data_IF_232182040254
#
_entry.id   IF_232182040254
#
_cell.length_a   1.000
_cell.length_b   1.000
_cell.length_c   1.000
_cell.angle_alpha   90.00
_cell.angle_beta   90.00
_cell.angle_gamma   90.00
#
_symmetry.space_group_name_H-M   'P 1'
#
loop_
_entity.id
_entity.type
_entity.pdbx_description
1 polymer ?
#
# COMPACT_ATOMS: atom_id res chain seq x y z
N UNK A 1 -47.98 25.95 -13.42
CA UNK A 1 -46.64 26.55 -13.31
C UNK A 1 -46.89 27.66 -13.46
N UNK A 2 -46.21 28.84 -12.62
CA UNK A 2 -46.14 29.83 -13.13
C UNK A 2 -45.05 30.44 -13.55
N UNK A 3 -45.16 31.98 -14.42
CA UNK A 3 -44.17 32.23 -15.72
C UNK A 3 -43.27 32.58 -14.59
N UNK A 4 -43.49 32.65 -13.34
CA UNK A 4 -41.45 32.74 -12.48
C UNK A 4 -40.86 31.81 -11.96
N UNK A 5 -41.98 30.90 -11.64
CA UNK A 5 -41.09 29.24 -11.88
C UNK A 5 -40.84 28.44 -13.17
N UNK A 6 -41.11 29.14 -14.24
CA UNK A 6 -40.41 28.87 -15.70
C UNK A 6 -38.78 29.63 -15.57
N UNK A 7 -38.57 31.14 -15.13
CA UNK A 7 -37.62 31.76 -15.47
C UNK A 7 -36.62 31.50 -14.08
N UNK A 8 -37.24 30.91 -12.91
CA UNK A 8 -35.96 30.25 -12.46
C UNK A 8 -35.17 29.43 -12.60
N UNK A 9 -36.29 28.56 -13.14
CA UNK A 9 -35.25 26.85 -13.30
C UNK A 9 -34.44 27.38 -14.73
N UNK A 10 -34.88 28.12 -15.71
CA UNK A 10 -34.04 28.86 -16.46
C UNK A 10 -32.35 29.10 -16.14
N UNK A 11 -32.85 29.76 -15.35
CA UNK A 11 -31.22 30.80 -14.83
C UNK A 11 -31.08 30.01 -13.85
N UNK A 12 -31.35 28.69 -13.47
CA UNK A 12 -30.05 27.72 -12.27
C UNK A 12 -29.88 26.63 -13.08
N UNK A 13 -30.62 26.39 -14.59
CA UNK A 13 -29.93 25.60 -15.63
C UNK A 13 -29.06 26.41 -15.90
N UNK A 14 -28.65 27.59 -16.45
CA UNK A 14 -27.80 28.32 -17.25
C UNK A 14 -26.52 27.67 -15.94
N UNK A 15 -26.83 28.77 -14.58
CA UNK A 15 -25.92 28.57 -13.63
C UNK A 15 -25.15 27.25 -13.53
N UNK A 16 -25.60 25.97 -13.58
CA UNK A 16 -25.41 25.29 -13.35
C UNK A 16 -24.40 24.72 -14.63
N UNK A 17 -24.71 25.04 -15.77
CA UNK A 17 -23.91 24.59 -17.16
C UNK A 17 -23.07 25.35 -17.18
N UNK A 18 -23.10 26.78 -16.40
CA UNK A 18 -21.83 27.85 -16.68
C UNK A 18 -20.68 27.00 -15.71
N UNK A 19 -21.29 27.15 -14.54
CA UNK A 19 -20.14 25.84 -13.47
C UNK A 19 -19.18 24.86 -14.10
N UNK A 20 -20.22 24.01 -14.68
CA UNK A 20 -20.00 22.86 -15.35
C UNK A 20 -18.92 22.77 -16.49
N UNK A 21 -19.21 24.22 -17.33
CA UNK A 21 -18.25 24.53 -18.19
C UNK A 21 -16.91 24.83 -17.58
N UNK A 22 -16.59 25.87 -16.26
CA UNK A 22 -15.64 26.46 -15.97
C UNK A 22 -14.76 25.57 -14.68
N UNK A 23 -15.34 24.34 -14.84
CA UNK A 23 -14.68 23.50 -14.18
C UNK A 23 -14.10 22.33 -15.00
N UNK A 24 -14.65 22.06 -15.95
CA UNK A 24 -14.29 21.40 -17.34
C UNK A 24 -12.82 22.42 -18.23
N UNK A 25 -13.03 23.58 -18.33
CA UNK A 25 -12.13 24.34 -18.86
C UNK A 25 -10.95 24.58 -17.80
N UNK A 26 -11.25 24.56 -16.43
CA UNK A 26 -9.73 24.45 -15.17
C UNK A 26 -9.35 23.10 -15.12
N UNK A 27 -10.36 22.14 -15.32
CA UNK A 27 -9.47 20.97 -15.23
C UNK A 27 -8.63 20.29 -16.56
N UNK A 28 -8.92 21.03 -17.84
CA UNK A 28 -8.46 20.84 -19.32
C UNK A 28 -7.04 21.64 -19.38
N UNK A 29 -7.14 23.08 -18.83
CA UNK A 29 -6.25 23.77 -18.31
C UNK A 29 -5.18 23.47 -17.72
N UNK A 30 -5.47 22.97 -16.20
CA UNK A 30 -4.47 22.09 -15.30
C UNK A 30 -3.67 21.19 -16.08
N UNK A 31 -4.03 20.14 -16.96
CA UNK A 31 -4.18 19.34 -17.45
C UNK A 31 -2.92 19.29 -18.65
N UNK A 32 -3.48 20.96 -19.28
CA UNK A 32 -2.64 20.86 -20.35
C UNK A 32 -0.81 21.74 -20.03
N UNK A 33 -0.94 22.51 -18.36
CA UNK A 33 -0.23 22.72 -17.52
C UNK A 33 0.65 21.24 -17.16
N UNK A 34 0.51 20.97 -16.84
CA UNK A 34 0.88 19.50 -15.74
C UNK A 34 1.46 18.91 -17.37
N UNK A 35 1.41 18.31 -18.27
CA UNK A 35 1.88 17.73 -19.17
C UNK A 35 2.41 18.20 -20.43
N UNK A 36 2.07 19.77 -20.42
CA UNK A 36 3.18 20.76 -21.53
C UNK A 36 2.95 21.02 -22.62
N UNK A 37 1.28 21.28 -22.62
CA UNK A 37 0.52 21.74 -23.83
C UNK A 37 -0.18 20.45 -24.29
N UNK A 38 -1.46 21.40 -24.72
CA UNK A 38 -2.04 20.58 -26.16
C UNK A 38 -1.37 20.12 -27.45
N UNK A 39 -1.51 18.48 -27.72
CA UNK A 39 -1.01 17.73 -28.29
C UNK A 39 -1.87 18.76 -29.98
N UNK A 40 -0.99 19.27 -31.04
CA UNK A 40 -1.03 19.43 -32.36
C UNK A 40 -1.98 18.29 -33.19
N UNK A 41 -1.47 16.80 -33.28
CA UNK A 41 -1.67 15.98 -33.74
C UNK A 41 -2.39 15.01 -32.83
N UNK A 42 -2.94 14.35 -33.53
CA UNK A 42 -3.15 12.51 -32.90
C UNK A 42 -2.21 11.61 -32.76
N UNK A 43 -1.15 11.66 -32.91
CA UNK A 43 0.10 11.17 -33.00
C UNK A 43 0.69 11.77 -31.83
N UNK A 44 0.90 12.78 -31.52
CA UNK A 44 1.44 13.77 -30.44
C UNK A 44 0.59 13.08 -29.21
N UNK A 45 -0.53 13.09 -29.36
CA UNK A 45 -1.18 12.55 -28.12
C UNK A 45 -1.16 11.28 -27.82
N UNK A 46 -0.90 10.03 -29.01
CA UNK A 46 -0.25 9.11 -28.53
C UNK A 46 0.93 8.56 -28.01
N UNK A 47 1.87 9.47 -28.75
CA UNK A 47 2.99 9.70 -27.91
C UNK A 47 3.21 10.13 -27.02
N UNK A 48 2.49 11.20 -26.13
CA UNK A 48 2.43 12.09 -24.80
C UNK A 48 1.51 10.54 -23.84
N UNK A 49 0.74 9.95 -24.53
CA UNK A 49 -0.06 8.59 -23.82
C UNK A 49 1.20 7.69 -23.33
N UNK A 50 1.91 7.45 -24.06
CA UNK A 50 2.78 6.28 -24.03
C UNK A 50 3.97 6.42 -23.20
N UNK A 51 4.48 7.76 -23.17
CA UNK A 51 5.57 8.43 -21.79
C UNK A 51 4.85 8.88 -20.96
N UNK A 52 3.25 8.94 -20.50
CA UNK A 52 2.78 9.05 -18.98
C UNK A 52 2.73 7.67 -18.51
N UNK A 53 2.44 6.84 -19.71
CA UNK A 53 2.18 5.17 -19.26
C UNK A 53 3.22 4.76 -18.31
N UNK A 54 4.91 4.93 -19.34
CA UNK A 54 6.04 4.53 -19.37
C UNK A 54 6.69 5.11 -17.56
N UNK A 55 5.98 6.60 -17.55
CA UNK A 55 6.30 7.03 -16.33
C UNK A 55 5.62 6.50 -14.99
N UNK A 56 4.12 6.18 -15.05
CA UNK A 56 3.57 5.87 -14.08
C UNK A 56 4.05 3.80 -14.09
N UNK A 57 4.40 3.66 -15.19
CA UNK A 57 4.92 2.13 -14.81
C UNK A 57 5.98 1.77 -13.99
N UNK A 58 6.73 3.16 -14.65
CA UNK A 58 9.02 3.12 -13.83
C UNK A 58 8.13 3.79 -12.30
N UNK A 59 7.05 4.71 -11.66
CA UNK A 59 6.52 5.05 -10.69
C UNK A 59 6.21 3.39 -9.54
N UNK A 60 5.61 3.19 -10.15
CA UNK A 60 4.81 1.59 -9.54
C UNK A 60 5.84 0.39 -9.44
N UNK A 61 7.37 0.97 -9.95
CA UNK A 61 8.41 -0.35 -9.92
C UNK A 61 9.14 0.32 -9.23
N UNK A 62 9.09 1.85 -8.57
CA UNK A 62 9.96 2.63 -7.72
C UNK A 62 9.74 1.98 -6.29
N UNK A 63 10.91 0.82 -5.69
CA UNK A 63 10.70 0.44 -4.20
C UNK A 63 11.29 1.83 -3.77
N UNK A 64 10.41 2.35 -3.07
CA UNK A 64 10.69 3.45 -2.59
C UNK A 64 11.38 3.28 -0.91
N UNK A 65 12.96 3.09 -1.34
CA UNK A 65 14.30 2.76 0.11
C UNK A 65 13.89 3.75 1.00
N UNK A 66 13.07 3.36 1.94
CA UNK A 66 12.21 4.51 3.42
C UNK A 66 10.43 4.56 3.29
N UNK A 67 10.07 4.38 1.93
CA UNK A 67 8.78 4.28 2.84
C UNK A 67 8.45 2.54 3.39
N UNK A 68 8.65 2.46 4.67
CA UNK A 68 8.08 1.21 4.77
C UNK A 68 6.62 1.27 5.07
N UNK A 69 5.84 0.09 4.82
CA UNK A 69 4.43 -0.49 4.48
C UNK A 69 3.73 0.67 5.60
N UNK A 70 2.63 1.14 4.67
CA UNK A 70 1.76 2.02 4.72
C UNK A 70 1.30 1.54 6.06
N UNK A 71 1.58 2.92 7.03
CA UNK A 71 0.97 2.49 8.41
C UNK A 71 -0.58 3.09 8.59
N UNK A 72 -1.32 1.94 8.25
CA UNK A 72 -2.75 2.20 8.58
C UNK A 72 -2.65 2.21 10.23
N UNK A 73 -3.93 3.67 10.34
CA UNK A 73 -4.18 3.94 11.92
C UNK A 73 -5.35 2.82 12.14
N UNK A 74 -4.98 2.58 13.10
CA UNK A 74 -5.50 0.92 14.06
C UNK A 74 -5.12 1.23 15.30
N UNK A 75 -6.43 0.55 16.12
CA UNK A 75 -6.86 0.80 17.32
C UNK A 75 -5.65 -0.97 18.24
N UNK A 76 -4.81 0.18 19.11
CA UNK A 76 -3.94 -0.99 19.96
C UNK A 76 -5.01 -2.08 20.85
N UNK A 77 -4.88 -3.65 21.14
CA UNK A 77 -6.02 -4.00 21.62
C UNK A 77 -5.52 -4.26 23.10
N UNK A 78 -4.43 -3.38 23.56
CA UNK A 78 -3.99 -3.37 24.73
C UNK A 78 -4.30 -2.44 25.66
N UNK A 79 -3.70 -1.30 24.83
CA UNK A 79 -3.63 -0.15 25.65
C UNK A 79 -4.94 1.22 24.80
N UNK A 80 -5.71 0.30 24.10
CA UNK A 80 -6.87 0.98 23.36
C UNK A 80 -6.61 2.01 22.84
N UNK A 81 -5.44 2.78 22.76
CA UNK A 81 -5.26 3.71 21.77
C UNK A 81 -5.15 3.33 20.41
N UNK A 82 -5.62 4.44 19.19
CA UNK A 82 -6.01 4.99 17.98
C UNK A 82 -4.66 5.32 17.32
N UNK A 83 -3.75 5.14 16.92
CA UNK A 83 -2.15 5.97 16.46
C UNK A 83 -1.81 4.72 15.01
N UNK A 84 -1.01 5.54 14.79
CA UNK A 84 -0.09 5.03 13.74
C UNK A 84 1.03 3.64 14.51
N UNK A 85 1.17 2.64 13.78
CA UNK A 85 1.96 1.80 14.92
C UNK A 85 2.89 1.23 13.70
N UNK A 86 3.94 0.83 14.44
CA UNK A 86 4.93 0.54 13.27
C UNK A 86 4.94 -1.01 12.88
N UNK A 87 5.35 -0.96 11.97
CA UNK A 87 5.24 -2.67 11.24
C UNK A 87 6.41 -3.52 10.82
N UNK A 88 6.64 -4.74 10.93
CA UNK A 88 7.70 -5.28 10.97
C UNK A 88 7.12 -6.76 10.19
N UNK A 89 7.85 -7.62 9.71
CA UNK A 89 7.36 -8.91 8.83
C UNK A 89 7.73 -9.84 10.32
N UNK A 90 6.49 -10.92 10.30
CA UNK A 90 6.61 -11.33 11.07
C UNK A 90 7.88 -12.66 10.98
N UNK A 91 8.29 -13.18 12.06
CA UNK A 91 9.53 -14.19 12.11
C UNK A 91 9.23 -15.30 11.18
N UNK A 92 10.11 -15.88 10.50
CA UNK A 92 10.09 -17.22 10.00
C UNK A 92 9.50 -18.30 10.94
N UNK A 93 8.92 -19.07 10.39
CA UNK A 93 8.58 -20.36 11.40
C UNK A 93 9.76 -21.06 11.36
N UNK A 94 10.15 -21.27 12.78
CA UNK A 94 11.47 -22.21 13.21
C UNK A 94 11.18 -23.40 12.43
N UNK A 95 12.30 -23.72 11.43
CA UNK A 95 12.56 -24.62 10.72
C UNK A 95 13.34 -25.67 11.88
N UNK A 96 12.96 -27.02 12.14
CA UNK A 96 13.66 -28.24 12.44
C UNK A 96 14.47 -28.39 11.68
N UNK A 97 16.03 -27.87 11.68
CA UNK A 97 17.20 -27.98 10.86
C UNK A 97 17.81 -29.61 10.66
N UNK A 98 17.86 -29.57 10.13
CA UNK A 98 18.28 -30.81 9.21
C UNK A 98 19.02 -31.83 10.15
N UNK A 99 18.42 -32.81 10.37
CA UNK A 99 18.55 -34.23 11.31
C UNK A 99 20.05 -34.60 10.95
N UNK A 100 20.95 -34.27 11.96
CA UNK A 100 22.51 -35.36 11.64
C UNK A 100 22.46 -36.22 12.64
N UNK A 101 22.34 -37.12 12.11
CA UNK A 101 22.49 -38.64 13.03
C UNK A 101 24.21 -39.13 12.97
N UNK A 102 24.30 -38.96 14.02
CA UNK A 102 25.56 -39.40 14.07
C UNK A 102 25.76 -40.74 14.53
N UNK A 103 26.34 -41.95 13.74
CA UNK A 103 26.60 -43.11 13.64
C UNK A 103 28.21 -43.45 14.54
N UNK A 104 27.76 -44.23 15.58
CA UNK A 104 28.88 -44.34 16.75
C UNK A 104 29.89 -45.75 16.03
N UNK A 105 30.81 -45.86 16.71
CA UNK A 105 31.63 -47.10 15.98
C UNK A 105 30.76 -48.24 16.42
N UNK A 106 30.21 -48.51 17.71
CA UNK A 106 29.41 -49.33 18.35
C UNK A 106 27.96 -49.78 17.24
N UNK A 107 27.53 -48.98 16.00
CA UNK A 107 26.78 -48.93 15.57
C UNK A 107 25.22 -48.45 15.84
N UNK A 108 25.34 -47.59 17.23
CA UNK A 108 24.47 -46.90 17.16
C UNK A 108 24.31 -45.43 16.31
N UNK A 109 22.34 -44.91 16.62
CA UNK A 109 22.55 -43.57 15.64
C UNK A 109 22.04 -42.69 16.99
N UNK A 110 22.61 -41.72 17.19
CA UNK A 110 22.41 -40.61 17.90
C UNK A 110 21.49 -39.77 17.09
N UNK A 111 20.31 -38.97 17.54
CA UNK A 111 19.83 -38.31 16.24
C UNK A 111 20.50 -36.68 17.01
N UNK A 112 21.26 -35.83 16.48
CA UNK A 112 21.62 -34.57 17.11
C UNK A 112 21.17 -33.43 16.45
N UNK A 113 19.83 -32.61 16.91
CA UNK A 113 19.03 -31.60 17.14
C UNK A 113 20.08 -30.36 16.54
N UNK A 114 20.82 -29.96 15.35
CA UNK A 114 20.99 -28.59 15.39
C UNK A 114 20.23 -27.43 15.82
N UNK A 115 20.05 -27.04 17.08
CA UNK A 115 19.26 -25.88 17.24
C UNK A 115 19.76 -24.67 16.82
N UNK A 116 21.14 -24.65 16.12
CA UNK A 116 22.02 -23.31 16.02
C UNK A 116 21.15 -22.46 15.17
N UNK A 117 20.68 -21.23 16.15
CA UNK A 117 20.37 -19.97 15.16
C UNK A 117 18.71 -19.67 15.32
N UNK A 118 18.08 -20.47 16.16
CA UNK A 118 16.45 -20.64 15.75
C UNK A 118 15.69 -20.93 17.65
N UNK A 119 15.73 -19.89 18.65
CA UNK A 119 15.36 -19.83 19.46
C UNK A 119 13.52 -20.25 19.44
N UNK A 120 13.01 -21.47 19.57
CA UNK A 120 11.94 -21.97 19.62
C UNK A 120 10.76 -21.19 20.49
N UNK A 121 11.61 -20.46 21.40
CA UNK A 121 10.43 -19.96 22.83
C UNK A 121 9.59 -18.22 22.56
N UNK A 122 9.82 -18.41 21.26
CA UNK A 122 8.96 -17.20 20.14
C UNK A 122 7.70 -17.53 20.09
N UNK A 123 6.44 -16.83 20.11
CA UNK A 123 5.27 -17.49 19.33
C UNK A 123 5.29 -17.85 17.95
N UNK A 124 4.55 -18.46 17.29
CA UNK A 124 5.02 -18.65 16.07
C UNK A 124 3.65 -17.36 15.10
N UNK A 125 5.04 -16.65 14.22
CA UNK A 125 4.31 -15.34 14.02
C UNK A 125 3.62 -16.18 12.34
N UNK A 126 3.99 -17.07 11.94
CA UNK A 126 4.24 -17.49 10.43
C UNK A 126 2.84 -16.86 10.10
N UNK A 127 1.91 -17.24 10.70
CA UNK A 127 -0.07 -17.10 10.93
C UNK A 127 -0.23 -16.23 10.46
N UNK A 128 0.51 -15.16 10.44
CA UNK A 128 0.27 -13.24 10.59
C UNK A 128 0.88 -12.78 9.33
N UNK A 129 0.35 -11.91 8.43
CA UNK A 129 0.88 -11.13 7.18
C UNK A 129 1.70 -9.64 7.68
N UNK A 130 1.81 -9.67 9.11
CA UNK A 130 2.38 -8.84 9.21
C UNK A 130 2.36 -8.36 10.81
N UNK A 131 3.23 -8.22 11.43
CA UNK A 131 3.36 -7.51 13.27
C UNK A 131 3.13 -6.30 13.38
N UNK A 132 2.43 -5.79 14.24
CA UNK A 132 2.07 -4.33 14.96
C UNK A 132 2.91 -4.29 15.95
N UNK A 133 3.84 -2.76 15.77
CA UNK A 133 4.27 -2.77 17.08
C UNK A 133 3.62 -1.32 17.68
N UNK A 134 3.27 -1.15 18.87
CA UNK A 134 2.68 -0.05 19.56
C UNK A 134 3.79 0.96 20.92
N UNK A 135 3.75 2.03 20.60
CA UNK A 135 4.62 2.83 21.57
C UNK A 135 4.35 2.56 22.78
N UNK A 136 2.73 1.43 23.50
CA UNK A 136 3.33 0.80 24.75
C UNK A 136 4.09 -0.22 25.15
N UNK A 137 4.61 -0.59 23.91
CA UNK A 137 5.92 -1.78 23.67
C UNK A 137 5.32 -2.96 23.32
N UNK A 138 3.99 -3.43 23.20
CA UNK A 138 3.06 -4.24 22.91
C UNK A 138 3.16 -4.70 21.17
N UNK A 139 3.22 -6.13 20.74
CA UNK A 139 2.99 -6.05 19.44
C UNK A 139 1.85 -7.44 19.15
N UNK A 140 1.55 -7.17 18.30
CA UNK A 140 0.52 -8.12 17.89
C UNK A 140 0.38 -8.70 16.39
N UNK A 141 -0.24 -9.84 16.01
CA UNK A 141 0.25 -10.27 14.84
C UNK A 141 -1.53 -9.51 14.29
N UNK A 142 -1.44 -9.11 12.37
CA UNK A 142 -2.46 -8.57 11.80
C UNK A 142 -2.49 -9.67 10.53
N UNK A 143 -3.73 -10.61 10.70
CA UNK A 143 -3.91 -11.28 9.18
C UNK A 143 -4.44 -9.97 8.14
#
# INVERSE_FOLDING_TARGET
>A
MSEVGIFLLVITASYLAWWAWDERDFIRDLFTDLFGGRPRSAKDAAQQWAQIQDRIDRIGKVDFPGYGRFEAWTQCPTCDRIAVHGMRKPKPKPVRGPIRVIEREDGTRDEVWAFSGMTTTGPDESKYDTIRTCECGQEWGQK
#
